data_IF_014972665427
#
_entry.id   IF_014972665427
#
_cell.length_a   1.000
_cell.length_b   1.000
_cell.length_c   1.000
_cell.angle_alpha   90.00
_cell.angle_beta   90.00
_cell.angle_gamma   90.00
#
_symmetry.space_group_name_H-M   'P 1'
#
loop_
_entity.id
_entity.type
_entity.pdbx_description
1 polymer ?
#
# COMPACT_ATOMS: atom_id res chain seq x y z
N UNK A 1 -9.56 37.15 11.39
CA UNK A 1 -10.42 35.72 12.16
C UNK A 1 -9.13 34.67 12.30
N UNK A 2 -8.40 34.74 13.75
CA UNK A 2 -7.35 34.03 14.21
C UNK A 2 -7.67 33.27 14.47
N UNK A 3 -8.31 32.16 14.05
CA UNK A 3 -8.82 30.63 14.37
C UNK A 3 -8.32 29.80 13.33
N UNK A 4 -8.38 29.95 12.13
CA UNK A 4 -8.10 29.22 10.70
C UNK A 4 -6.69 28.61 11.62
N UNK A 5 -5.78 29.20 11.71
CA UNK A 5 -4.04 28.78 11.72
C UNK A 5 -4.13 27.79 13.10
N UNK A 6 -4.91 27.45 14.08
CA UNK A 6 -4.52 26.36 15.11
C UNK A 6 -5.17 25.36 14.61
N UNK A 7 -6.48 25.36 13.97
CA UNK A 7 -7.17 24.18 12.93
C UNK A 7 -5.85 23.52 11.84
N UNK A 8 -5.45 24.33 11.14
CA UNK A 8 -4.46 23.87 10.28
C UNK A 8 -2.75 23.06 10.94
N UNK A 9 -2.69 23.31 12.40
CA UNK A 9 -1.53 22.74 12.93
C UNK A 9 -2.60 21.06 13.53
N UNK A 10 -3.49 21.15 14.48
CA UNK A 10 -3.92 20.08 14.86
C UNK A 10 -4.51 19.03 13.76
N UNK A 11 -4.56 19.28 12.59
CA UNK A 11 -5.76 18.22 11.97
C UNK A 11 -4.78 17.09 11.47
N UNK A 12 -3.29 17.53 11.42
CA UNK A 12 -2.19 16.20 11.17
C UNK A 12 -2.53 15.38 12.40
N UNK A 13 -2.07 16.29 13.25
CA UNK A 13 -2.01 15.63 14.93
C UNK A 13 -2.92 14.14 14.90
N UNK A 14 -4.30 15.32 15.01
CA UNK A 14 -5.57 14.68 14.85
C UNK A 14 -5.58 13.10 13.90
N UNK A 15 -5.01 13.20 12.92
CA UNK A 15 -5.01 12.35 11.73
C UNK A 15 -4.00 10.96 12.04
N UNK A 16 -2.98 11.74 12.88
CA UNK A 16 -1.82 10.82 13.30
C UNK A 16 -2.45 9.92 14.36
N UNK A 17 -3.32 10.57 15.09
CA UNK A 17 -3.86 9.92 16.44
C UNK A 17 -4.99 9.06 16.15
N UNK A 18 -5.75 9.16 15.06
CA UNK A 18 -6.41 8.33 14.46
C UNK A 18 -6.12 7.04 13.58
N UNK A 19 -4.89 7.24 13.25
CA UNK A 19 -4.04 6.01 12.57
C UNK A 19 -3.36 5.18 13.51
N UNK A 20 -2.78 6.11 14.82
CA UNK A 20 -2.71 5.05 15.69
C UNK A 20 -3.81 4.46 16.44
N UNK A 21 -4.58 4.52 16.89
CA UNK A 21 -5.45 4.03 16.98
C UNK A 21 -5.84 2.98 16.43
N UNK A 22 -6.07 3.08 15.16
CA UNK A 22 -6.21 2.15 14.38
C UNK A 22 -5.10 0.92 13.96
N UNK A 23 -4.10 1.20 14.56
CA UNK A 23 -2.93 0.19 14.24
C UNK A 23 -2.74 -0.80 15.67
N UNK A 24 -3.36 0.14 16.76
CA UNK A 24 -3.50 -0.80 17.90
C UNK A 24 -4.90 -1.74 17.93
N UNK A 25 -5.01 -2.76 19.14
CA UNK A 25 -6.06 -4.07 19.14
C UNK A 25 -6.77 -3.25 20.16
N UNK A 26 -7.56 -2.77 18.89
CA UNK A 26 -9.24 -2.30 19.37
C UNK A 26 -10.01 -2.90 19.58
N UNK A 27 -11.44 -2.89 20.91
CA UNK A 27 -12.32 -3.49 20.50
C UNK A 27 -13.34 -3.00 19.32
N UNK A 28 -14.01 -4.09 18.58
CA UNK A 28 -14.49 -3.99 17.76
C UNK A 28 -15.71 -2.52 17.53
N UNK A 29 -16.54 -2.20 19.12
CA UNK A 29 -17.50 -0.74 19.09
C UNK A 29 -16.16 -0.12 18.89
N UNK A 30 -15.04 0.23 19.69
CA UNK A 30 -14.27 0.73 19.35
C UNK A 30 -13.49 1.59 17.79
N UNK A 31 -13.08 0.47 17.41
CA UNK A 31 -13.13 0.70 15.72
C UNK A 31 -14.18 1.06 15.03
N UNK A 32 -15.77 0.90 15.09
CA UNK A 32 -16.33 1.56 14.48
C UNK A 32 -16.98 2.92 14.81
N UNK A 33 -16.53 3.65 15.94
CA UNK A 33 -16.16 4.94 16.13
C UNK A 33 -15.45 5.18 15.44
N UNK A 34 -14.25 4.85 15.92
CA UNK A 34 -12.65 5.55 14.81
C UNK A 34 -13.05 5.24 13.25
N UNK A 35 -13.48 4.69 12.66
CA UNK A 35 -13.96 4.09 11.60
C UNK A 35 -15.04 5.55 11.38
N UNK A 36 -15.65 6.08 11.62
CA UNK A 36 -16.87 6.89 11.71
C UNK A 36 -16.11 8.35 11.61
N UNK A 37 -14.85 8.63 12.48
CA UNK A 37 -14.16 9.74 12.91
C UNK A 37 -13.51 9.75 11.62
N UNK A 38 -12.75 8.63 11.23
CA UNK A 38 -11.80 8.89 10.22
C UNK A 38 -12.21 9.26 8.65
N UNK A 39 -13.33 9.02 8.36
CA UNK A 39 -14.51 8.80 7.47
C UNK A 39 -14.93 10.65 7.56
N UNK A 40 -15.19 10.89 8.60
CA UNK A 40 -15.47 12.36 8.86
C UNK A 40 -14.41 13.58 8.29
N UNK A 41 -13.02 12.99 8.91
CA UNK A 41 -11.52 13.56 8.93
C UNK A 41 -11.58 13.81 6.93
N UNK A 42 -11.35 12.53 6.42
CA UNK A 42 -11.48 12.36 5.23
C UNK A 42 -12.13 13.27 4.48
N UNK A 43 -13.88 13.49 4.87
CA UNK A 43 -14.64 14.29 3.73
C UNK A 43 -14.79 15.91 4.49
N UNK A 44 -14.34 15.88 5.85
CA UNK A 44 -14.46 17.72 5.97
C UNK A 44 -12.90 18.20 5.54
N UNK A 45 -11.86 17.56 5.13
CA UNK A 45 -10.37 17.94 5.14
C UNK A 45 -9.60 17.10 3.53
N UNK A 46 -10.55 16.95 3.21
CA UNK A 46 -9.84 16.10 1.72
C UNK A 46 -8.45 17.11 1.35
N UNK A 47 -8.16 18.18 0.75
CA UNK A 47 -7.08 18.73 0.84
C UNK A 47 -5.91 18.79 1.86
N UNK A 48 -5.82 18.21 2.62
CA UNK A 48 -4.93 17.95 3.91
C UNK A 48 -4.42 16.81 3.42
N UNK A 49 -5.56 15.58 3.59
CA UNK A 49 -4.64 14.25 3.17
C UNK A 49 -4.19 13.99 2.29
N UNK A 50 -5.04 14.79 0.90
CA UNK A 50 -4.73 14.03 -0.44
C UNK A 50 -2.80 15.20 -0.97
N UNK A 51 -2.91 16.15 -0.51
CA UNK A 51 -2.03 17.28 -0.84
C UNK A 51 -1.20 17.71 0.48
N UNK A 52 -1.08 17.72 1.06
CA UNK A 52 -0.23 18.29 2.82
C UNK A 52 0.52 16.77 3.63
N UNK A 53 -0.62 15.75 3.36
CA UNK A 53 0.24 14.71 4.07
C UNK A 53 -0.06 13.05 3.18
N UNK A 54 0.85 13.33 2.18
CA UNK A 54 1.12 12.38 1.34
C UNK A 54 1.35 10.66 2.33
N UNK A 55 2.11 11.10 2.89
CA UNK A 55 3.08 9.75 4.28
C UNK A 55 1.82 9.18 5.02
N UNK A 56 0.56 9.80 5.66
CA UNK A 56 -0.42 9.65 6.68
C UNK A 56 -1.24 8.77 6.07
N UNK A 57 -1.53 9.67 4.24
CA UNK A 57 -2.42 8.68 3.34
C UNK A 57 -2.16 7.37 2.88
N UNK A 58 -0.70 7.00 2.82
CA UNK A 58 -0.39 5.87 2.42
C UNK A 58 -0.33 5.06 4.09
N UNK A 59 -0.08 5.56 5.09
CA UNK A 59 -0.45 4.92 6.39
C UNK A 59 -1.68 4.44 6.89
N UNK A 60 -2.49 5.55 5.89
CA UNK A 60 -4.17 5.24 6.46
C UNK A 60 -4.47 3.78 5.43
N UNK A 61 -4.23 4.21 3.58
CA UNK A 61 -4.30 2.89 2.73
C UNK A 61 -4.05 1.47 3.63
N UNK A 62 -2.78 1.76 4.26
CA UNK A 62 -2.17 0.23 5.14
C UNK A 62 -3.32 -0.20 6.15
N UNK A 63 -3.60 0.48 7.15
CA UNK A 63 -4.50 0.31 7.82
C UNK A 63 -5.74 -0.17 8.02
N UNK A 64 -6.25 0.45 6.35
CA UNK A 64 -7.71 -0.04 5.72
C UNK A 64 -7.34 -1.56 5.37
N UNK A 65 -6.61 -1.61 4.40
CA UNK A 65 -6.40 -2.82 3.85
C UNK A 65 -6.12 -3.46 5.08
N UNK A 66 -5.29 -3.97 6.10
CA UNK A 66 -5.40 -4.87 7.21
C UNK A 66 -6.11 -4.65 7.57
N UNK A 67 -7.46 -4.22 7.66
CA UNK A 67 -9.02 -4.36 8.63
C UNK A 67 -9.66 -5.10 7.57
N UNK A 68 -9.47 -4.86 6.13
CA UNK A 68 -10.27 -5.39 4.93
C UNK A 68 -9.95 -6.69 5.18
N UNK A 69 -8.36 -7.18 5.58
CA UNK A 69 -8.21 -8.43 5.83
C UNK A 69 -8.99 -9.32 7.36
N UNK A 70 -9.99 -7.83 7.88
CA UNK A 70 -9.85 -8.64 9.56
C UNK A 70 -10.94 -10.45 9.09
N UNK A 71 -10.86 -11.13 10.31
CA UNK A 71 -11.94 -12.63 10.39
C UNK A 71 -12.97 -11.81 10.91
N UNK A 72 -13.17 -10.18 11.34
CA UNK A 72 -14.62 -9.89 11.65
C UNK A 72 -15.10 -9.12 10.61
N UNK A 73 -16.19 -9.90 10.51
CA UNK A 73 -16.96 -9.00 9.41
C UNK A 73 -17.64 -7.91 9.69
N UNK A 74 -17.83 -7.52 10.95
CA UNK A 74 -18.31 -5.79 10.96
C UNK A 74 -16.96 -4.99 10.89
N UNK A 75 -16.06 -5.42 11.18
CA UNK A 75 -14.63 -4.45 11.03
C UNK A 75 -14.46 -4.50 9.48
N UNK A 76 -14.48 -5.45 8.60
CA UNK A 76 -14.29 -5.48 7.23
C UNK A 76 -15.14 -4.74 6.40
N UNK A 77 -16.61 -4.46 6.60
CA UNK A 77 -17.18 -3.85 6.18
C UNK A 77 -17.17 -2.36 6.72
N UNK A 78 -16.76 -1.96 7.50
CA UNK A 78 -16.39 -0.25 8.00
C UNK A 78 -15.51 0.04 7.11
N UNK A 79 -14.09 -0.81 7.71
CA UNK A 79 -13.10 -0.79 6.45
C UNK A 79 -13.36 -0.52 5.27
N UNK A 80 -14.28 -1.63 4.39
CA UNK A 80 -14.16 -1.37 3.15
C UNK A 80 -14.91 0.04 2.66
N UNK A 81 -16.17 0.13 3.61
CA UNK A 81 -17.03 1.97 3.05
C UNK A 81 -15.94 3.18 3.43
N UNK A 82 -14.87 2.91 4.51
CA UNK A 82 -13.78 4.02 4.26
C UNK A 82 -12.84 3.74 3.22
N UNK A 83 -12.59 2.71 2.78
CA UNK A 83 -11.86 2.57 1.85
C UNK A 83 -12.34 3.50 0.73
N UNK A 84 -13.38 2.74 0.31
CA UNK A 84 -14.36 3.49 -1.40
C UNK A 84 -14.66 4.56 -0.23
N UNK A 85 -14.77 5.64 0.45
CA UNK A 85 -14.93 6.81 0.23
C UNK A 85 -13.74 7.61 0.43
N UNK A 86 -12.24 7.21 0.83
CA UNK A 86 -11.32 7.51 0.49
C UNK A 86 -10.96 8.08 -1.00
N UNK A 87 -11.43 6.77 -1.38
CA UNK A 87 -11.04 6.75 -3.24
C UNK A 87 -12.07 7.66 -3.81
N UNK A 88 -13.39 7.69 -2.86
CA UNK A 88 -14.19 8.82 -3.84
C UNK A 88 -14.31 10.06 -3.95
N UNK A 89 -13.59 10.34 -2.52
CA UNK A 89 -13.11 11.95 -1.93
C UNK A 89 -11.86 12.48 -2.94
N UNK A 90 -11.02 11.46 -2.91
CA UNK A 90 -9.81 11.44 -3.67
C UNK A 90 -10.22 11.83 -5.14
N UNK A 91 -11.31 11.39 -5.74
CA UNK A 91 -11.58 11.53 -7.04
C UNK A 91 -12.21 13.29 -7.22
N UNK A 92 -13.12 13.22 -6.50
CA UNK A 92 -13.91 14.81 -6.56
C UNK A 92 -13.06 15.88 -5.96
N UNK A 93 -12.11 15.77 -5.21
CA UNK A 93 -11.63 16.85 -4.65
C UNK A 93 -10.27 17.39 -6.02
N UNK A 94 -9.96 16.48 -6.89
CA UNK A 94 -9.45 16.98 -7.92
C UNK A 94 -8.11 16.27 -7.58
N UNK A 95 -7.54 15.97 -6.54
CA UNK A 95 -6.51 15.33 -6.38
C UNK A 95 -6.63 13.94 -7.21
N UNK A 96 -5.06 13.38 -7.96
CA UNK A 96 -5.37 12.39 -8.79
C UNK A 96 -5.70 10.65 -7.79
N UNK A 97 -7.08 10.22 -8.46
CA UNK A 97 -7.21 8.75 -7.61
C UNK A 97 -5.66 8.28 -8.63
N UNK A 98 -4.93 8.52 -9.24
CA UNK A 98 -3.31 7.96 -9.36
C UNK A 98 -2.43 7.84 -8.30
N UNK A 99 -2.69 9.00 -7.18
CA UNK A 99 -1.50 8.85 -6.40
C UNK A 99 -2.18 7.94 -5.37
N UNK A 100 -3.72 8.18 -5.27
CA UNK A 100 -4.75 6.70 -3.79
C UNK A 100 -4.33 5.79 -4.51
N UNK A 101 -4.31 5.17 -6.09
CA UNK A 101 -4.23 3.93 -6.14
C UNK A 101 -3.08 3.12 -6.03
N UNK A 102 -1.74 4.51 -6.56
CA UNK A 102 -0.25 3.62 -5.91
C UNK A 102 0.00 3.43 -4.49
N UNK A 103 -0.71 4.80 -3.60
CA UNK A 103 -0.41 4.55 -2.31
C UNK A 103 -1.37 2.77 -1.94
N UNK A 104 -2.97 2.70 -2.32
CA UNK A 104 -3.22 1.92 -2.00
C UNK A 104 -2.34 0.28 -2.44
N UNK A 105 -2.04 0.27 -4.05
CA UNK A 105 -0.97 -0.89 -4.03
C UNK A 105 0.12 -1.26 -3.58
N UNK A 106 0.98 -0.03 -2.90
CA UNK A 106 2.20 0.06 -2.06
C UNK A 106 1.80 -0.38 -0.53
N UNK A 107 0.83 0.19 -0.20
CA UNK A 107 0.53 -0.28 1.11
C UNK A 107 -0.09 -1.55 1.01
N UNK A 108 -0.78 -2.18 0.09
CA UNK A 108 -0.71 -3.35 0.01
C UNK A 108 0.49 -4.42 -0.34
N UNK A 109 1.42 -4.17 -0.92
CA UNK A 109 2.51 -4.94 -1.04
C UNK A 109 3.73 -4.84 0.15
N UNK A 110 3.46 -3.72 0.79
CA UNK A 110 3.78 -3.53 2.19
C UNK A 110 3.01 -4.58 3.13
N UNK A 111 1.98 -4.84 3.02
CA UNK A 111 1.23 -5.44 3.98
C UNK A 111 1.68 -6.97 4.13
N UNK A 112 1.64 -7.14 2.50
CA UNK A 112 2.33 -8.68 1.71
C UNK A 112 3.73 -8.89 2.39
N UNK A 113 4.43 -7.89 2.75
CA UNK A 113 5.72 -8.41 2.54
C UNK A 113 6.04 -8.39 4.51
N UNK A 114 5.26 -7.58 5.11
CA UNK A 114 5.10 -7.81 6.41
C UNK A 114 4.56 -9.13 6.79
N UNK A 115 3.40 -9.28 6.22
CA UNK A 115 3.11 -10.72 6.69
C UNK A 115 4.27 -11.97 6.68
N UNK A 116 4.66 -12.07 5.26
CA UNK A 116 5.40 -12.61 4.46
C UNK A 116 6.86 -13.08 6.09
N UNK A 117 7.46 -11.81 6.73
CA UNK A 117 8.35 -11.52 7.29
C UNK A 117 8.27 -12.10 8.43
N UNK A 118 6.50 -11.93 9.27
CA UNK A 118 6.07 -12.42 10.82
C UNK A 118 5.59 -13.84 10.44
N UNK A 119 5.75 -14.44 9.22
CA UNK A 119 5.03 -15.65 9.11
C UNK A 119 3.71 -15.44 9.11
N UNK A 120 3.11 -14.55 9.12
CA UNK A 120 1.43 -14.75 9.47
C UNK A 120 1.03 -14.12 8.30
N UNK A 121 0.52 -15.15 7.52
CA UNK A 121 -0.35 -14.79 6.43
C UNK A 121 -1.65 -13.86 6.54
N UNK A 122 -1.86 -13.21 5.61
CA UNK A 122 -3.18 -12.20 5.25
C UNK A 122 -4.20 -12.86 5.01
N UNK A 123 -5.44 -12.35 5.34
CA UNK A 123 -6.08 -13.85 4.78
C UNK A 123 -7.34 -12.70 3.75
N UNK A 124 -6.13 -13.93 2.83
CA UNK A 124 -6.78 -13.00 1.32
C UNK A 124 -8.17 -13.40 0.99
N UNK A 125 -9.14 -14.52 1.11
CA UNK A 125 -10.51 -14.50 1.04
C UNK A 125 -11.33 -13.43 2.40
N UNK A 126 -10.95 -13.09 3.07
CA UNK A 126 -11.51 -11.69 3.75
C UNK A 126 -11.24 -10.82 3.08
N UNK A 127 -10.01 -10.47 2.90
CA UNK A 127 -9.44 -9.32 1.35
C UNK A 127 -10.17 -8.98 0.31
N UNK A 128 -10.47 -10.12 -0.62
CA UNK A 128 -11.21 -10.34 -1.70
C UNK A 128 -12.74 -9.95 -1.73
N UNK A 129 -13.31 -10.22 -0.29
CA UNK A 129 -14.82 -10.04 0.53
C UNK A 129 -15.01 -8.76 0.54
N UNK A 130 -14.07 -8.36 0.36
CA UNK A 130 -14.29 -6.79 1.30
C UNK A 130 -14.11 -5.89 0.12
N UNK A 131 -12.63 -5.88 -1.07
CA UNK A 131 -12.98 -5.29 -1.82
C UNK A 131 -14.05 -5.98 -3.18
N UNK A 132 -14.53 -6.68 -3.26
CA UNK A 132 -15.92 -6.87 -3.91
C UNK A 132 -17.35 -6.40 -3.38
N UNK A 133 -16.64 -6.18 -1.97
CA UNK A 133 -17.85 -4.69 -1.76
C UNK A 133 -17.84 -3.38 -1.77
N UNK A 134 -16.46 -3.15 -1.81
CA UNK A 134 -16.30 -2.08 -2.32
C UNK A 134 -16.28 -1.70 -3.47
N UNK A 135 -16.46 -2.81 -4.78
CA UNK A 135 -16.68 -2.72 -6.08
C UNK A 135 -18.46 -2.56 -6.22
N UNK A 136 -19.14 -3.24 -4.84
CA UNK A 136 -20.06 -2.85 -5.28
C UNK A 136 -21.16 -1.62 -5.24
N UNK A 137 -20.19 -0.78 -3.99
CA UNK A 137 -20.07 0.62 -3.59
C UNK A 137 -20.40 1.17 -5.03
N UNK A 138 -19.18 0.95 -6.02
CA UNK A 138 -18.91 2.38 -6.80
C UNK A 138 -19.68 1.61 -7.89
N UNK A 139 -20.38 0.65 -8.00
CA UNK A 139 -21.61 0.82 -9.19
C UNK A 139 -22.67 0.62 -8.49
N UNK A 140 -23.02 0.65 -7.43
CA UNK A 140 -24.55 1.31 -7.09
C UNK A 140 -24.43 3.22 -7.17
N UNK A 141 -23.57 3.71 -6.99
CA UNK A 141 -23.31 4.96 -6.80
C UNK A 141 -22.91 5.23 -8.88
N UNK A 142 -22.32 4.57 -9.38
CA UNK A 142 -22.81 4.52 -11.17
C UNK A 142 -23.79 4.43 -11.40
N UNK A 143 -24.73 3.87 -10.94
CA UNK A 143 -25.89 3.19 -11.35
C UNK A 143 -27.23 4.32 -10.95
N UNK A 144 -27.13 4.67 -9.56
CA UNK A 144 -27.85 5.86 -9.28
C UNK A 144 -27.96 7.23 -9.54
N UNK A 145 -26.25 7.60 -10.65
CA UNK A 145 -26.53 8.73 -11.10
C UNK A 145 -25.62 8.37 -12.62
N UNK A 146 -26.65 7.93 -14.12
CA UNK A 146 -26.12 7.24 -15.24
C UNK A 146 -25.95 8.18 -15.90
N UNK A 147 -25.96 9.61 -15.51
CA UNK A 147 -25.83 10.77 -16.52
C UNK A 147 -24.56 11.22 -16.26
N UNK A 148 -23.76 11.17 -15.26
CA UNK A 148 -22.40 11.41 -14.87
C UNK A 148 -21.63 10.71 -15.32
N UNK A 149 -20.95 10.56 -16.72
CA UNK A 149 -20.06 10.38 -17.07
C UNK A 149 -18.64 9.93 -16.44
N UNK A 150 -18.18 10.90 -15.21
CA UNK A 150 -17.78 10.87 -14.37
C UNK A 150 -17.77 9.85 -13.43
N UNK A 151 -18.88 9.14 -12.94
CA UNK A 151 -19.40 7.79 -11.90
C UNK A 151 -18.80 7.03 -12.47
N UNK A 152 -18.79 6.66 -14.04
CA UNK A 152 -18.76 5.49 -14.88
C UNK A 152 -17.48 5.56 -14.69
N UNK A 153 -16.45 6.42 -15.17
CA UNK A 153 -15.14 6.30 -15.15
C UNK A 153 -14.25 6.20 -14.03
N UNK A 154 -15.04 6.68 -12.90
CA UNK A 154 -14.43 6.13 -11.81
C UNK A 154 -15.02 5.05 -11.35
N UNK A 155 -15.88 4.05 -11.20
CA UNK A 155 -16.15 2.73 -11.14
C UNK A 155 -14.89 1.73 -12.23
N UNK A 156 -15.11 2.34 -13.28
CA UNK A 156 -13.64 1.33 -13.89
C UNK A 156 -12.43 1.79 -13.20
N UNK A 157 -12.47 2.95 -12.66
CA UNK A 157 -10.77 3.19 -12.24
C UNK A 157 -10.67 2.62 -10.87
N UNK A 158 -11.99 1.73 -10.16
CA UNK A 158 -11.71 1.01 -9.01
C UNK A 158 -11.65 -0.52 -9.52
N UNK A 159 -12.41 -0.91 -10.32
CA UNK A 159 -12.28 -2.06 -11.40
C UNK A 159 -10.76 -2.93 -11.07
N UNK A 160 -10.17 -1.55 -12.21
CA UNK A 160 -8.86 -2.37 -12.84
C UNK A 160 -7.99 -2.23 -11.19
N UNK A 161 -8.50 -0.95 -10.23
CA UNK A 161 -7.36 -1.42 -8.88
C UNK A 161 -7.51 -2.51 -8.18
N UNK A 162 -9.21 -2.97 -7.79
CA UNK A 162 -9.37 -4.07 -7.34
C UNK A 162 -8.50 -5.59 -8.04
N UNK A 163 -8.02 -5.33 -9.73
CA UNK A 163 -8.01 -6.38 -10.56
C UNK A 163 -6.26 -6.42 -10.19
N UNK A 164 -5.72 -5.28 -9.75
CA UNK A 164 -4.38 -4.85 -9.40
C UNK A 164 -4.01 -5.96 -8.28
N UNK A 165 -4.88 -5.93 -7.16
CA UNK A 165 -5.06 -6.23 -6.01
C UNK A 165 -5.23 -7.38 -5.66
N UNK A 166 -6.20 -8.23 -6.59
CA UNK A 166 -6.08 -9.10 -6.55
C UNK A 166 -4.51 -10.36 -7.21
N UNK A 167 -4.38 -9.57 -8.39
CA UNK A 167 -3.19 -10.15 -9.25
C UNK A 167 -1.93 -10.54 -8.02
N UNK A 168 -1.70 -9.15 -7.87
CA UNK A 168 -0.37 -9.41 -6.26
C UNK A 168 -0.89 -10.30 -5.44
N UNK A 169 -2.29 -10.63 -4.44
CA UNK A 169 -2.50 -11.25 -3.85
C UNK A 169 -2.60 -12.96 -4.47
N UNK A 170 -2.42 -13.29 -5.42
CA UNK A 170 -2.55 -14.63 -6.36
C UNK A 170 -1.59 -14.67 -6.32
N UNK A 171 -0.22 -14.14 -6.80
CA UNK A 171 0.87 -14.48 -6.29
C UNK A 171 1.72 -14.71 -4.69
N UNK A 172 0.97 -14.08 -3.96
CA UNK A 172 1.28 -14.22 -2.64
C UNK A 172 0.73 -15.63 -1.96
N UNK A 173 -0.22 -16.09 -2.72
CA UNK A 173 -0.62 -17.26 -2.06
C UNK A 173 0.05 -18.91 -2.37
N UNK A 174 1.22 -18.64 -3.60
CA UNK A 174 2.03 -18.84 -3.85
C UNK A 174 3.10 -19.32 -3.09
N UNK A 175 3.36 -17.80 -2.47
CA UNK A 175 4.15 -18.00 -1.37
C UNK A 175 3.88 -18.61 -0.22
N UNK A 176 2.46 -17.98 0.14
CA UNK A 176 2.18 -18.93 1.42
C UNK A 176 1.95 -20.66 1.29
N UNK A 177 1.53 -21.60 -0.11
CA UNK A 177 1.57 -22.73 -0.15
C UNK A 177 2.82 -22.99 -0.12
N UNK A 178 3.98 -22.74 -0.77
CA UNK A 178 5.47 -22.69 0.04
C UNK A 178 6.49 -22.90 0.98
N UNK A 179 5.36 -21.87 1.71
CA UNK A 179 6.16 -21.77 3.00
C UNK A 179 7.31 -22.48 3.59
N UNK A 180 6.83 -23.97 3.55
CA UNK A 180 7.73 -24.82 3.96
C UNK A 180 8.76 -25.03 3.26
N UNK A 181 8.73 -24.83 1.55
CA UNK A 181 10.06 -24.91 0.70
C UNK A 181 10.66 -23.49 0.52
N UNK A 182 12.18 -23.59 1.36
CA UNK A 182 12.51 -22.58 1.68
C UNK A 182 13.44 -21.48 0.19
N UNK A 183 13.86 -22.81 -0.89
CA UNK A 183 14.53 -21.83 -1.90
C UNK A 183 13.50 -21.87 -2.83
N UNK A 184 12.50 -22.47 -2.85
CA UNK A 184 11.08 -22.34 -3.52
C UNK A 184 10.26 -20.65 -3.35
N UNK A 185 10.26 -20.16 -1.51
CA UNK A 185 10.16 -19.62 -1.41
C UNK A 185 10.59 -18.34 -1.93
N UNK A 186 12.20 -18.37 -1.94
CA UNK A 186 12.72 -17.29 -2.19
C UNK A 186 13.12 -16.89 -3.29
N UNK A 187 12.72 -17.81 -4.18
CA UNK A 187 12.35 -17.89 -5.55
C UNK A 187 11.12 -16.71 -5.86
N UNK A 188 10.18 -17.43 -5.15
CA UNK A 188 9.19 -16.41 -5.50
C UNK A 188 9.13 -14.90 -4.52
N UNK A 189 9.52 -14.94 -3.72
CA UNK A 189 9.96 -13.23 -3.23
C UNK A 189 10.86 -12.66 -3.86
N UNK A 190 11.75 -13.00 -4.48
CA UNK A 190 12.43 -12.51 -5.51
C UNK A 190 11.74 -12.04 -7.07
N UNK A 191 10.52 -13.27 -7.84
CA UNK A 191 10.01 -12.81 -8.73
C UNK A 191 8.63 -11.93 -8.22
N UNK A 192 8.20 -11.88 -7.25
CA UNK A 192 7.58 -10.31 -6.52
C UNK A 192 8.16 -9.53 -6.64
N UNK A 193 9.36 -9.34 -5.85
CA UNK A 193 10.39 -8.11 -6.29
C UNK A 193 10.77 -7.76 -7.58
N UNK A 194 10.83 -8.23 -8.53
CA UNK A 194 11.44 -8.34 -9.67
C UNK A 194 10.19 -7.74 -10.14
N UNK A 195 8.59 -8.46 -10.30
CA UNK A 195 7.48 -7.68 -10.45
C UNK A 195 7.15 -5.97 -10.45
N UNK A 196 8.38 -5.40 -9.20
CA UNK A 196 7.61 -4.11 -8.92
C UNK A 196 9.35 -3.51 -9.50
N UNK A 197 9.03 -3.13 -10.85
CA UNK A 197 10.33 -2.70 -11.47
C UNK A 197 10.36 -1.29 -11.07
N UNK A 198 8.96 -0.78 -11.41
CA UNK A 198 8.77 0.62 -11.23
C UNK A 198 8.56 0.83 -10.00
N UNK A 199 8.67 0.73 -9.10
CA UNK A 199 8.81 1.00 -7.08
C UNK A 199 9.84 0.78 -7.12
N UNK A 200 11.21 1.00 -6.70
CA UNK A 200 12.07 0.69 -6.17
C UNK A 200 11.98 0.74 -4.63
N UNK A 201 11.59 1.27 -4.32
CA UNK A 201 11.04 1.11 -2.54
C UNK A 201 10.77 -0.31 -1.71
N UNK A 202 9.61 -0.75 -3.09
CA UNK A 202 9.24 -2.18 -2.31
C UNK A 202 10.12 -2.78 -2.95
N UNK A 203 10.98 -2.66 -4.03
CA UNK A 203 11.59 -4.02 -4.44
C UNK A 203 12.98 -3.92 -3.71
N UNK A 204 13.42 -2.65 -2.82
CA UNK A 204 14.54 -3.01 -1.80
C UNK A 204 13.60 -4.07 -0.62
N UNK A 205 12.18 -3.08 -0.05
CA UNK A 205 11.78 -3.89 0.93
C UNK A 205 11.82 -5.67 0.66
N UNK A 206 11.46 -5.77 -0.04
CA UNK A 206 11.29 -7.75 -0.93
C UNK A 206 13.10 -8.18 -0.36
N UNK A 207 13.94 -7.46 -1.00
CA UNK A 207 15.45 -7.92 -0.78
C UNK A 207 15.90 -7.25 0.53
N UNK A 208 15.46 -6.90 1.30
CA UNK A 208 15.80 -7.01 2.87
C UNK A 208 14.78 -8.26 3.32
N UNK A 209 13.66 -8.48 2.96
CA UNK A 209 13.35 -9.08 3.68
C UNK A 209 14.41 -10.65 3.82
N UNK A 210 14.26 -11.18 1.98
CA UNK A 210 15.17 -12.24 1.59
C UNK A 210 16.32 -12.12 2.35
N UNK A 211 17.03 -11.46 2.25
CA UNK A 211 18.48 -11.01 2.73
C UNK A 211 18.53 -11.65 4.69
N UNK A 212 16.89 -10.88 5.18
CA UNK A 212 16.57 -11.11 6.66
C UNK A 212 16.67 -12.74 6.50
N UNK A 213 15.83 -13.69 6.13
CA UNK A 213 15.55 -15.16 5.89
C UNK A 213 16.67 -15.76 5.66
N UNK A 214 17.54 -15.62 4.57
CA UNK A 214 19.02 -15.98 5.11
C UNK A 214 19.89 -16.28 5.89
N UNK A 215 19.88 -14.90 6.46
CA UNK A 215 20.80 -14.70 8.00
C UNK A 215 19.79 -15.68 9.03
N UNK A 216 18.66 -15.39 8.87
CA UNK A 216 17.61 -16.64 9.92
C UNK A 216 18.13 -17.92 9.86
N UNK A 217 19.01 -18.42 8.86
CA UNK A 217 19.45 -19.66 8.34
C UNK A 217 20.79 -20.11 8.05
N UNK A 218 21.25 -19.16 8.86
CA UNK A 218 22.92 -18.88 8.77
C UNK A 218 23.62 -19.19 7.28
N UNK A 219 22.97 -18.71 6.11
CA UNK A 219 22.96 -19.04 4.84
C UNK A 219 23.99 -17.11 4.61
N UNK A 220 25.10 -16.89 4.73
CA UNK A 220 25.68 -15.26 5.12
C UNK A 220 25.89 -15.04 3.79
N UNK A 221 26.64 -16.05 3.19
CA UNK A 221 26.83 -15.67 1.23
C UNK A 221 25.53 -15.36 0.77
N UNK A 222 24.79 -15.75 0.83
CA UNK A 222 23.10 -15.73 0.26
C UNK A 222 22.36 -13.91 0.59
N UNK A 223 22.40 -13.97 1.95
CA UNK A 223 22.12 -12.66 2.78
C UNK A 223 22.91 -11.74 2.10
N UNK A 224 24.31 -11.93 1.94
CA UNK A 224 25.25 -10.90 1.34
C UNK A 224 25.19 -9.98 0.16
N UNK A 225 25.01 -11.55 -0.71
CA UNK A 225 24.60 -11.08 -2.80
C UNK A 225 22.89 -10.33 -2.27
N UNK A 226 22.20 -10.43 -1.17
CA UNK A 226 20.97 -10.00 -1.27
C UNK A 226 21.19 -7.99 -0.94
N UNK A 227 21.85 -8.40 0.37
CA UNK A 227 22.31 -6.67 1.08
C UNK A 227 22.59 -6.45 -0.23
N UNK A 228 23.98 -6.82 -1.49
CA UNK A 228 24.62 -6.07 -2.34
C UNK A 228 23.60 -5.54 -3.08
N UNK A 229 22.54 -6.00 -3.72
CA UNK A 229 21.33 -6.06 -4.63
C UNK A 229 20.71 -5.18 -4.22
N UNK A 230 20.48 -4.63 -3.16
CA UNK A 230 19.52 -3.76 -2.14
C UNK A 230 20.42 -2.23 -2.20
N UNK A 231 21.83 -2.46 -2.09
CA UNK A 231 22.94 -1.28 -2.13
C UNK A 231 22.81 -0.90 -3.21
N UNK A 232 23.44 -2.21 -4.81
CA UNK A 232 23.50 -1.40 -6.07
C UNK A 232 21.91 -0.43 -6.15
N UNK A 233 20.65 -1.23 -6.13
CA UNK A 233 19.23 -0.39 -6.23
C UNK A 233 19.33 0.80 -5.86
N UNK A 234 19.71 0.91 -4.28
CA UNK A 234 19.75 2.19 -3.58
C UNK A 234 21.00 3.12 -4.44
N UNK A 235 21.59 2.56 -5.05
CA UNK A 235 22.75 3.56 -5.33
C UNK A 235 22.32 4.21 -6.57
N UNK A 236 21.72 3.14 -7.21
CA UNK A 236 21.54 3.82 -8.67
C UNK A 236 19.88 4.67 -8.61
N UNK A 237 19.46 4.89 -7.81
CA UNK A 237 18.18 5.57 -7.61
C UNK A 237 18.57 7.19 -7.28
N UNK A 238 19.99 7.15 -5.80
CA UNK A 238 20.75 7.99 -5.58
C UNK A 238 21.65 8.62 -6.87
N UNK A 239 22.19 8.26 -7.49
CA UNK A 239 22.93 8.48 -8.03
C UNK A 239 22.80 9.49 -9.44
N UNK A 240 21.44 8.91 -9.75
CA UNK A 240 20.78 10.07 -10.78
C UNK A 240 20.43 11.22 -10.08
N UNK A 241 20.23 11.51 -9.11
CA UNK A 241 19.84 12.44 -8.09
C UNK A 241 21.01 13.64 -8.11
N UNK A 242 21.82 12.99 -7.13
CA UNK A 242 23.18 13.94 -6.91
C UNK A 242 24.04 14.04 -7.89
N UNK A 243 24.24 13.58 -9.02
CA UNK A 243 25.47 14.26 -10.35
C UNK A 243 25.13 15.01 -10.98
N UNK A 244 23.41 15.65 -10.85
CA UNK A 244 23.01 16.73 -12.03
C UNK A 244 23.74 18.15 -11.57
N UNK A 245 24.14 18.46 -10.47
CA UNK A 245 24.43 19.66 -9.78
C UNK A 245 26.26 19.82 -9.76
N UNK A 246 27.32 18.96 -10.57
CA UNK A 246 28.30 19.46 -11.18
C UNK A 246 28.72 18.75 -12.59
N UNK A 247 29.26 19.33 -13.51
CA UNK A 247 29.84 19.25 -14.87
C UNK A 247 30.60 17.90 -14.60
N UNK A 248 30.80 17.12 -15.16
CA UNK A 248 32.04 16.22 -15.80
C UNK A 248 31.68 14.62 -15.34
N UNK A 249 31.69 14.01 -16.27
CA UNK A 249 32.20 12.52 -16.52
C UNK A 249 30.61 11.23 -16.08
N UNK A 250 29.71 11.23 -17.52
CA UNK A 250 29.08 10.07 -17.37
C UNK A 250 29.90 8.80 -17.15
N UNK A 251 29.86 8.17 -15.93
CA UNK A 251 29.61 6.97 -15.68
C UNK A 251 27.95 6.39 -15.43
N UNK A 252 28.31 5.47 -16.88
CA UNK A 252 27.11 4.36 -16.77
C UNK A 252 27.15 3.48 -16.24
N UNK A 253 27.12 2.63 -15.30
CA UNK A 253 27.01 1.74 -14.86
C UNK A 253 26.43 0.19 -16.41
N UNK A 254 26.99 -0.28 -16.77
CA UNK A 254 26.52 -1.34 -17.71
C UNK A 254 25.33 -2.46 -17.26
N UNK A 255 24.56 -2.70 -17.83
CA UNK A 255 23.03 -3.29 -16.94
C UNK A 255 23.98 -4.76 -17.05
N UNK A 256 23.12 -4.74 -15.63
CA UNK A 256 23.52 -6.32 -15.25
C UNK A 256 22.20 -6.94 -15.19
N UNK A 257 21.75 -6.76 -16.71
CA UNK A 257 20.52 -7.85 -17.38
C UNK A 257 21.31 -8.95 -17.76
N UNK A 258 22.07 -9.80 -17.28
CA UNK A 258 21.99 -11.04 -17.09
C UNK A 258 23.01 -11.79 -16.56
N UNK A 259 22.94 -13.50 -16.66
CA UNK A 259 23.17 -13.74 -15.26
C UNK A 259 23.26 -13.26 -13.49
N UNK A 260 22.25 -14.07 -12.96
CA UNK A 260 22.13 -14.99 -12.32
C UNK A 260 20.60 -15.11 -11.62
#
# INVERSE_FOLDING_TARGET
MPGSDHLHFALPMILRGVLHMLSCNQSVQALECIFVSQRTVVKKFPDMIFEQEAEQCGELCLQLLRHCASRLPTVRTQAAASLYLLMRESFESGSSLARVKMQITMSLSTLVSNATREGVWLNEDCLRRSLKTVLTYSETDANTDPHTRANASFSEQVKDLVCNIHMILSDTVKLKEFANDFEMTIDLMYRVAKGYQTNPDLRLTWLLNMASRHADRELYCEAGQCMLHAAALAAEYIGPVSFTCSGHQKYVPLGLHHNF
#
